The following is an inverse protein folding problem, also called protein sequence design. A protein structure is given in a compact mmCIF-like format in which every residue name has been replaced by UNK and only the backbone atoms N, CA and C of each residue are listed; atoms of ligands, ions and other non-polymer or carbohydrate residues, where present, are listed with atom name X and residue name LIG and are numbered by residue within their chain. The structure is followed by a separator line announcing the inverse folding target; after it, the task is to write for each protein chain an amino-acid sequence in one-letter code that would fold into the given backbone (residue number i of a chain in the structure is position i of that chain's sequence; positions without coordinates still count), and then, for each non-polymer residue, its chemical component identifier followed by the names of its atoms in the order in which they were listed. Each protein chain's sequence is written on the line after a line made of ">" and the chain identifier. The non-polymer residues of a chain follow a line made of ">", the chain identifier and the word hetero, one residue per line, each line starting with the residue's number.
data_IF_771763589472
#
_entry.id   IF_771763589472
#
_cell.length_a   1.000
_cell.length_b   1.000
_cell.length_c   1.000
_cell.angle_alpha   90.00
_cell.angle_beta   90.00
_cell.angle_gamma   90.00
#
_symmetry.space_group_name_H-M   'P 1'
#
loop_
_entity.id
_entity.type
_entity.pdbx_description
1 polymer ?
#
# COMPACT_ATOMS: atom_id res chain seq x y z
N UNK A 1 12.87 68.28 -23.01
CA UNK A 1 11.71 67.85 -22.25
C UNK A 1 11.01 66.31 -22.50
N UNK A 2 11.21 66.21 -23.99
CA UNK A 2 11.08 64.95 -24.69
C UNK A 2 12.22 63.54 -24.26
N UNK A 3 13.42 64.23 -24.43
CA UNK A 3 14.43 62.94 -24.13
C UNK A 3 14.82 63.04 -22.64
N UNK A 4 14.15 63.87 -21.78
CA UNK A 4 14.69 63.83 -20.37
C UNK A 4 13.16 63.08 -20.15
N UNK A 5 12.14 62.96 -20.51
CA UNK A 5 10.80 61.69 -20.64
C UNK A 5 11.17 60.57 -20.63
N UNK A 6 12.32 60.26 -22.04
CA UNK A 6 12.52 58.83 -22.39
C UNK A 6 13.67 58.07 -21.45
N UNK A 7 14.38 59.34 -20.49
CA UNK A 7 15.39 58.51 -19.75
C UNK A 7 14.59 58.25 -18.33
N UNK A 8 13.66 59.05 -17.92
CA UNK A 8 12.66 58.50 -16.84
C UNK A 8 11.74 57.52 -16.92
N UNK A 9 11.17 56.95 -18.22
CA UNK A 9 10.88 55.53 -18.38
C UNK A 9 11.80 54.37 -18.06
N UNK A 10 12.82 54.47 -18.85
CA UNK A 10 13.30 53.51 -19.26
C UNK A 10 14.16 53.15 -17.10
N UNK A 11 14.28 53.85 -16.34
CA UNK A 11 14.60 53.89 -14.94
C UNK A 11 13.68 52.52 -13.95
N UNK A 12 12.51 52.57 -14.59
CA UNK A 12 11.14 51.85 -13.75
C UNK A 12 10.72 50.63 -14.61
N UNK A 13 12.00 50.15 -14.87
CA UNK A 13 12.06 48.32 -15.65
C UNK A 13 13.22 47.90 -14.89
N UNK A 14 14.28 48.79 -14.63
CA UNK A 14 15.41 48.02 -13.53
C UNK A 14 14.86 47.78 -11.84
N UNK A 15 13.73 47.65 -11.65
CA UNK A 15 13.16 47.52 -10.40
C UNK A 15 12.26 45.75 -10.27
N UNK A 16 13.09 45.00 -11.24
CA UNK A 16 12.76 43.34 -10.34
C UNK A 16 13.41 42.86 -10.04
N UNK A 17 12.42 41.87 -8.87
CA UNK A 17 12.82 41.24 -7.82
C UNK A 17 14.32 41.13 -7.46
N UNK A 18 14.98 41.19 -6.28
CA UNK A 18 15.74 40.17 -5.78
C UNK A 18 15.49 39.13 -4.82
N UNK A 19 15.18 38.21 -5.40
CA UNK A 19 15.16 37.20 -4.21
C UNK A 19 16.28 37.10 -3.39
N UNK A 20 15.94 37.57 -2.18
CA UNK A 20 16.78 36.73 -1.05
C UNK A 20 16.21 35.61 -0.77
N UNK A 21 17.48 34.58 -0.59
CA UNK A 21 17.68 33.39 -0.44
C UNK A 21 17.84 33.40 0.46
N UNK A 22 16.29 33.54 1.69
CA UNK A 22 16.48 33.65 3.13
C UNK A 22 15.98 31.96 2.82
N UNK A 23 16.89 30.67 3.08
CA UNK A 23 16.76 29.80 3.79
C UNK A 23 15.88 29.84 5.20
N UNK A 24 14.90 30.04 5.29
CA UNK A 24 13.66 29.69 6.00
C UNK A 24 13.38 28.24 5.74
N UNK A 25 14.34 27.16 6.80
CA UNK A 25 14.14 25.85 7.00
C UNK A 25 12.80 25.62 7.04
N UNK A 26 11.73 25.87 5.94
CA UNK A 26 10.59 25.05 6.22
C UNK A 26 10.65 23.71 6.30
N UNK A 27 10.48 23.31 7.83
CA UNK A 27 10.27 21.88 8.28
C UNK A 27 8.71 21.13 7.25
N UNK A 28 9.71 20.82 5.99
CA UNK A 28 9.09 19.90 4.90
C UNK A 28 9.54 18.88 5.67
N UNK A 29 8.44 18.20 6.41
CA UNK A 29 8.73 16.82 6.66
C UNK A 29 8.90 15.44 6.01
N UNK A 30 10.03 15.90 5.28
CA UNK A 30 10.18 14.30 4.26
C UNK A 30 10.44 13.96 5.13
N UNK A 31 9.48 12.81 5.38
CA UNK A 31 9.82 11.32 5.79
C UNK A 31 11.28 10.83 5.21
N UNK A 32 12.30 10.80 4.93
CA UNK A 32 13.20 10.25 5.05
C UNK A 32 13.12 8.84 6.23
N UNK A 33 12.72 8.04 5.62
CA UNK A 33 12.86 6.37 6.26
C UNK A 33 14.03 6.03 6.48
N UNK A 34 14.09 6.32 8.11
CA UNK A 34 15.93 6.07 8.42
C UNK A 34 16.28 4.74 8.59
N UNK A 35 16.55 4.36 7.57
CA UNK A 35 17.09 3.18 8.05
C UNK A 35 18.02 2.80 8.64
N UNK A 36 18.13 1.85 10.03
CA UNK A 36 19.03 1.85 10.74
C UNK A 36 19.65 0.89 9.81
N UNK A 37 21.29 1.22 9.83
CA UNK A 37 22.51 0.01 9.07
C UNK A 37 22.20 -0.81 10.01
N UNK A 38 21.47 -2.07 9.69
CA UNK A 38 21.69 -3.05 11.21
C UNK A 38 22.65 -4.32 10.15
N UNK A 39 24.14 -4.71 10.82
CA UNK A 39 24.85 -5.71 10.59
C UNK A 39 23.35 -6.96 9.43
N UNK A 40 23.72 -6.88 8.40
CA UNK A 40 22.58 -7.85 7.71
C UNK A 40 23.54 -8.67 7.43
N UNK A 41 23.33 -9.91 8.59
CA UNK A 41 23.69 -11.56 8.51
C UNK A 41 23.50 -11.91 7.25
N UNK A 42 24.82 -12.37 6.78
CA UNK A 42 24.47 -12.95 5.52
C UNK A 42 23.80 -14.06 5.76
N UNK A 43 22.42 -14.41 4.97
CA UNK A 43 21.89 -15.73 4.83
C UNK A 43 22.39 -16.45 3.76
N UNK A 44 22.70 -17.61 4.32
CA UNK A 44 23.24 -18.74 3.10
C UNK A 44 22.01 -18.60 2.06
N UNK A 45 23.18 -19.24 1.08
CA UNK A 45 22.08 -18.72 -0.44
C UNK A 45 20.75 -19.64 -0.75
N UNK A 46 21.35 -21.62 0.24
CA UNK A 46 20.49 -22.28 -0.04
C UNK A 46 19.20 -22.29 0.91
N UNK A 47 19.48 -21.77 1.60
CA UNK A 47 18.38 -21.39 3.05
C UNK A 47 17.49 -20.25 2.87
N UNK A 48 17.79 -19.18 2.16
CA UNK A 48 16.98 -18.24 1.79
C UNK A 48 16.13 -18.46 0.93
N UNK A 49 16.50 -19.30 -0.24
CA UNK A 49 15.16 -20.30 -1.39
C UNK A 49 14.64 -21.25 -0.88
N UNK A 50 14.83 -22.09 0.39
CA UNK A 50 13.90 -22.59 1.08
C UNK A 50 13.16 -22.18 1.85
N UNK A 51 13.55 -20.67 2.36
CA UNK A 51 12.41 -19.52 3.33
C UNK A 51 11.89 -18.93 2.09
N UNK A 52 11.88 -18.31 1.62
CA UNK A 52 11.32 -18.36 0.37
C UNK A 52 10.21 -18.80 -0.25
N UNK A 53 10.76 -19.52 -0.37
CA UNK A 53 9.43 -20.77 -1.35
C UNK A 53 8.57 -20.90 -0.14
N UNK A 54 8.62 -21.53 1.06
CA UNK A 54 7.65 -22.02 2.19
C UNK A 54 7.19 -20.65 2.27
N UNK A 55 7.39 -19.03 2.38
CA UNK A 55 6.85 -18.00 2.15
C UNK A 55 5.59 -17.64 1.36
N UNK A 56 6.10 -18.05 0.26
CA UNK A 56 5.19 -18.44 -1.12
C UNK A 56 4.14 -19.34 -0.90
N UNK A 57 4.70 -20.73 -0.49
CA UNK A 57 3.47 -21.58 0.16
C UNK A 57 2.55 -20.87 1.32
N UNK A 58 2.69 -20.20 2.14
CA UNK A 58 1.68 -19.79 3.20
C UNK A 58 1.17 -18.95 2.66
N UNK A 59 1.79 -17.71 1.90
CA UNK A 59 1.10 -16.94 1.32
C UNK A 59 -0.37 -17.40 0.23
N UNK A 60 0.24 -17.82 -0.66
CA UNK A 60 -0.64 -18.94 -1.90
C UNK A 60 -1.95 -19.81 -0.99
N UNK A 61 -1.39 -20.38 0.08
CA UNK A 61 -2.85 -20.50 0.75
C UNK A 61 -3.71 -19.99 1.46
N UNK A 62 -3.83 -18.51 1.55
CA UNK A 62 -4.87 -18.00 1.64
C UNK A 62 -5.43 -17.90 0.34
N UNK A 63 -7.36 -18.08 0.40
CA UNK A 63 -8.05 -17.40 -0.49
C UNK A 63 -8.10 -16.74 -1.44
N UNK A 64 -7.85 -16.49 -2.51
CA UNK A 64 -8.10 -14.99 -3.53
C UNK A 64 -6.63 -14.86 -3.60
N UNK A 65 -5.65 -15.29 -3.21
CA UNK A 65 -3.95 -15.11 -3.42
C UNK A 65 -4.02 -16.25 -5.22
N UNK A 66 -3.34 -15.62 -5.99
CA UNK A 66 -3.39 -16.28 -7.43
C UNK A 66 -1.86 -16.72 -7.31
N UNK A 67 -1.02 -16.09 -6.59
CA UNK A 67 0.56 -15.50 -6.89
C UNK A 67 1.27 -15.48 -5.92
N UNK A 68 2.25 -15.29 -5.43
CA UNK A 68 2.86 -15.00 -4.59
C UNK A 68 4.23 -14.99 -4.75
N UNK A 69 5.42 -13.73 -4.70
CA UNK A 69 6.62 -13.97 -4.53
C UNK A 69 7.27 -13.22 -3.29
N UNK A 70 7.87 -14.22 -2.63
CA UNK A 70 9.15 -13.72 -1.76
C UNK A 70 10.40 -13.61 -2.08
N UNK A 71 11.28 -12.14 -1.06
CA UNK A 71 12.75 -12.49 -1.24
C UNK A 71 13.05 -11.99 0.41
N UNK A 72 13.94 -13.05 0.51
CA UNK A 72 14.62 -13.20 1.79
C UNK A 72 16.38 -12.55 1.98
N UNK A 73 15.94 -11.41 3.02
CA UNK A 73 17.14 -11.15 2.93
C UNK A 73 18.02 -10.86 4.27
N UNK A 74 18.92 -11.30 4.66
CA UNK A 74 19.08 -11.20 6.12
C UNK A 74 17.78 -11.96 6.94
N UNK A 75 17.35 -11.36 8.03
CA UNK A 75 16.42 -11.64 8.89
C UNK A 75 15.26 -11.51 8.31
N UNK A 76 15.08 -10.42 7.51
CA UNK A 76 13.76 -9.99 6.69
C UNK A 76 13.41 -10.85 5.57
N UNK A 77 11.91 -10.27 4.97
CA UNK A 77 11.76 -11.01 4.09
C UNK A 77 10.64 -9.69 3.35
N UNK A 78 10.49 -9.47 2.02
CA UNK A 78 8.99 -9.11 1.29
C UNK A 78 8.54 -9.97 0.45
N UNK A 79 6.81 -10.04 0.73
CA UNK A 79 6.12 -10.90 0.14
C UNK A 79 5.41 -10.27 -0.71
N UNK A 80 5.35 -9.85 -1.87
CA UNK A 80 4.13 -9.46 -3.05
C UNK A 80 3.42 -10.77 -3.07
N UNK A 81 2.27 -10.32 -3.02
CA UNK A 81 0.87 -11.25 -3.41
C UNK A 81 0.40 -10.76 -5.02
N UNK A 82 -0.10 -11.44 -5.86
CA UNK A 82 -0.97 -11.53 -6.75
C UNK A 82 -2.39 -11.61 -6.47
N UNK A 83 -3.27 -10.51 -6.21
CA UNK A 83 -5.03 -10.99 -6.21
C UNK A 83 -5.70 -10.50 -7.46
N UNK A 84 -7.26 -11.11 -7.41
CA UNK A 84 -7.46 -11.00 -8.83
C UNK A 84 -7.62 -9.48 -9.08
N UNK A 85 -7.63 -8.73 -9.88
CA UNK A 85 -7.74 -7.24 -9.70
C UNK A 85 -9.34 -6.90 -9.90
N UNK A 86 -10.29 -7.80 -10.14
CA UNK A 86 -12.01 -7.46 -9.58
C UNK A 86 -12.26 -7.60 -8.49
N UNK A 87 -10.95 -7.85 -7.15
CA UNK A 87 -11.29 -7.77 -6.14
C UNK A 87 -11.30 -6.55 -5.78
N UNK A 88 -12.40 -5.95 -4.93
CA UNK A 88 -12.44 -4.52 -4.34
C UNK A 88 -11.49 -3.88 -3.32
N UNK A 89 -10.76 -3.09 -2.70
CA UNK A 89 -9.87 -2.37 -2.30
C UNK A 89 -9.75 -3.06 -1.06
N UNK A 90 -11.24 -2.71 -0.31
CA UNK A 90 -11.74 -3.12 1.24
C UNK A 90 -11.37 -4.88 1.48
N UNK A 91 -11.38 -5.39 0.58
CA UNK A 91 -11.53 -7.19 -0.21
C UNK A 91 -9.48 -7.32 0.39
N UNK A 92 -9.22 -6.91 -1.01
CA UNK A 92 -7.54 -6.42 -0.52
C UNK A 92 -7.25 -6.67 1.01
N UNK A 93 -7.25 -5.35 1.65
CA UNK A 93 -6.93 -5.30 2.28
C UNK A 93 -6.97 -6.75 3.59
N UNK A 94 -8.13 -6.94 3.07
CA UNK A 94 -8.45 -8.23 4.60
C UNK A 94 -7.69 -9.36 3.86
N UNK A 95 -7.17 -9.66 2.46
CA UNK A 95 -6.40 -10.94 2.08
C UNK A 95 -5.12 -10.39 2.33
N UNK A 96 -4.66 -9.33 2.53
CA UNK A 96 -3.58 -8.90 2.78
C UNK A 96 -3.41 -9.20 4.50
N UNK A 97 -4.43 -8.74 5.17
CA UNK A 97 -4.49 -9.50 6.72
C UNK A 97 -4.28 -10.93 6.51
N UNK A 98 -5.03 -11.59 6.24
CA UNK A 98 -4.99 -13.14 6.49
C UNK A 98 -2.88 -13.64 5.89
N UNK A 99 -3.14 -12.68 4.80
CA UNK A 99 -1.36 -13.54 4.64
C UNK A 99 -0.51 -13.03 5.59
N UNK A 100 -0.52 -11.48 6.15
CA UNK A 100 0.37 -11.21 7.16
C UNK A 100 0.25 -11.72 8.39
N UNK A 101 -1.46 -12.47 9.38
CA UNK A 101 -1.42 -13.20 9.96
C UNK A 101 -1.01 -14.84 9.72
N UNK A 102 -1.08 -15.28 8.93
CA UNK A 102 -0.20 -16.73 8.22
C UNK A 102 1.43 -16.44 8.48
N UNK A 103 1.78 -15.36 7.85
CA UNK A 103 3.55 -15.39 8.05
C UNK A 103 3.58 -14.43 9.71
N UNK A 104 2.90 -14.18 10.24
CA UNK A 104 3.27 -14.06 11.38
C UNK A 104 3.58 -15.51 12.30
N UNK A 105 3.29 -16.28 12.19
CA UNK A 105 3.44 -17.71 12.85
C UNK A 105 3.91 -18.47 12.23
N UNK A 106 4.93 -18.26 11.06
CA UNK A 106 5.98 -18.91 11.02
C UNK A 106 7.60 -17.99 10.83
N UNK A 107 8.45 -18.79 11.86
CA UNK A 107 9.21 -18.16 12.52
C UNK A 107 10.41 -17.43 11.42
N UNK A 108 10.44 -17.37 9.70
CA UNK A 108 10.57 -16.78 9.14
C UNK A 108 10.29 -15.96 8.95
N UNK A 109 8.79 -15.61 8.55
CA UNK A 109 7.52 -14.48 8.24
C UNK A 109 7.16 -13.44 9.15
N UNK A 110 7.59 -13.43 10.51
CA UNK A 110 7.53 -12.83 11.51
C UNK A 110 7.69 -11.66 11.22
N UNK A 111 8.96 -11.27 10.48
CA UNK A 111 9.52 -10.01 10.27
C UNK A 111 9.29 -9.60 7.88
N UNK A 112 8.52 -10.22 7.94
CA UNK A 112 7.88 -10.53 6.29
C UNK A 112 7.48 -8.83 6.13
N UNK A 113 7.32 -8.47 4.87
CA UNK A 113 6.75 -6.88 4.88
C UNK A 113 5.86 -7.60 3.67
N UNK A 114 4.50 -7.52 3.89
CA UNK A 114 3.29 -7.86 2.57
C UNK A 114 2.95 -6.73 1.75
N UNK A 115 3.32 -7.03 0.50
CA UNK A 115 2.40 -5.96 -0.63
C UNK A 115 1.53 -6.92 -1.76
N UNK A 116 0.58 -5.81 -1.81
CA UNK A 116 -0.59 -7.01 -2.45
C UNK A 116 -0.66 -5.84 -4.02
N UNK A 117 0.15 -6.70 -5.33
CA UNK A 117 -0.38 -5.73 -6.51
C UNK A 117 -1.65 -6.79 -7.39
N UNK A 118 -2.62 -5.86 -7.07
CA UNK A 118 -4.01 -6.04 -8.46
C UNK A 118 -3.95 -5.52 -9.65
N UNK A 119 -3.49 -5.87 -10.54
CA UNK A 119 -3.12 -5.47 -11.62
C UNK A 119 -3.09 -3.39 -12.12
N UNK A 120 -2.34 -3.27 -11.03
CA UNK A 120 -2.34 -1.68 -10.82
C UNK A 120 -2.30 -1.27 -12.29
N UNK A 121 -1.88 -1.96 -13.35
CA UNK A 121 -1.55 -1.06 -14.58
C UNK A 121 -2.84 -1.57 -15.29
N UNK A 122 -4.20 -2.07 -15.26
CA UNK A 122 -5.10 -2.07 -16.15
C UNK A 122 -6.14 -1.31 -15.37
N UNK A 123 -6.04 -0.87 -14.16
CA UNK A 123 -6.48 0.08 -13.11
C UNK A 123 -5.98 1.71 -13.58
N UNK A 124 -4.98 1.78 -14.10
CA UNK A 124 -4.47 3.14 -14.07
C UNK A 124 -4.61 3.08 -15.37
N UNK A 125 -4.74 2.36 -16.60
CA UNK A 125 -5.65 2.62 -17.65
C UNK A 125 -6.80 2.56 -17.88
N UNK A 126 -8.08 2.55 -16.60
CA UNK A 126 -8.88 2.80 -16.48
C UNK A 126 -9.00 3.79 -16.02
N UNK A 127 -8.42 4.99 -15.38
CA UNK A 127 -8.25 5.97 -14.71
C UNK A 127 -7.90 7.05 -16.30
N UNK A 128 -6.88 6.17 -16.72
CA UNK A 128 -6.37 7.20 -17.86
C UNK A 128 -7.59 7.91 -19.18
N UNK A 129 -8.57 6.18 -19.36
CA UNK A 129 -9.63 6.59 -19.93
C UNK A 129 -11.17 7.63 -19.66
N UNK A 130 -10.95 7.45 -17.74
CA UNK A 130 -11.92 8.33 -16.95
C UNK A 130 -11.35 9.80 -17.30
N UNK A 131 -9.88 10.01 -17.04
CA UNK A 131 -9.24 11.22 -17.48
C UNK A 131 -9.54 12.11 -18.57
N UNK A 132 -9.64 10.89 -19.80
CA UNK A 132 -9.82 11.35 -21.27
C UNK A 132 -11.44 11.74 -21.77
N UNK A 133 -12.46 11.02 -20.72
CA UNK A 133 -13.57 11.26 -21.01
C UNK A 133 -14.44 12.61 -20.64
N UNK A 134 -13.24 13.08 -19.22
CA UNK A 134 -13.55 14.02 -18.05
C UNK A 134 -14.67 13.93 -17.38
N UNK A 135 -14.21 12.93 -16.78
CA UNK A 135 -14.68 12.54 -15.30
C UNK A 135 -14.20 13.55 -14.11
N UNK A 136 -14.62 14.31 -13.25
CA UNK A 136 -14.25 14.55 -12.49
C UNK A 136 -13.86 14.21 -11.44
N UNK A 137 -12.56 15.44 -11.30
CA UNK A 137 -11.00 14.86 -10.32
C UNK A 137 -11.21 14.53 -9.29
N UNK A 138 -12.57 15.17 -8.73
CA UNK A 138 -12.77 13.85 -7.36
C UNK A 138 -12.74 12.55 -7.40
N UNK A 139 -13.85 12.01 -8.58
CA UNK A 139 -13.55 10.59 -8.68
C UNK A 139 -12.22 9.82 -9.06
N UNK A 140 -11.20 10.88 -9.73
CA UNK A 140 -10.27 10.13 -10.19
C UNK A 140 -9.28 10.34 -8.93
N UNK A 141 -9.34 11.15 -8.36
CA UNK A 141 -8.58 10.83 -7.00
C UNK A 141 -8.89 10.15 -5.99
N UNK A 142 -10.27 9.08 -5.90
CA UNK A 142 -10.83 8.23 -4.95
C UNK A 142 -9.93 6.98 -5.71
N UNK A 143 -10.00 6.80 -7.24
CA UNK A 143 -9.72 5.73 -7.67
C UNK A 143 -8.04 5.61 -7.63
N UNK A 144 -7.39 6.93 -7.62
CA UNK A 144 -5.83 6.80 -7.18
C UNK A 144 -5.50 6.40 -5.98
N UNK A 145 -6.26 7.05 -4.31
CA UNK A 145 -6.16 6.39 -3.67
C UNK A 145 -6.21 5.27 -3.51
N UNK A 146 -7.16 4.20 -4.00
CA UNK A 146 -7.70 3.11 -3.99
C UNK A 146 -6.10 2.21 -4.73
N UNK A 147 -5.51 2.55 -5.64
CA UNK A 147 -4.14 2.17 -6.33
C UNK A 147 -3.44 2.24 -4.79
N UNK A 148 -3.34 3.25 -4.42
CA UNK A 148 -2.12 3.62 -3.62
C UNK A 148 -2.11 2.68 -2.44
N UNK A 149 -3.35 2.87 -1.85
CA UNK A 149 -3.83 2.37 -0.36
C UNK A 149 -3.60 0.51 -0.70
N UNK A 150 -3.44 -0.06 -2.15
CA UNK A 150 -2.90 -1.29 -2.29
C UNK A 150 -0.95 -1.56 -2.17
N UNK A 151 -0.62 -0.13 -2.25
CA UNK A 151 1.10 -0.63 -2.96
C UNK A 151 1.22 -0.38 -1.45
N UNK A 152 0.79 0.49 -0.07
CA UNK A 152 1.26 0.41 0.95
C UNK A 152 1.09 -0.77 1.66
N UNK A 153 2.25 -1.18 2.40
CA UNK A 153 3.00 -2.41 3.01
C UNK A 153 2.27 -2.35 4.30
N UNK A 154 2.18 -3.87 4.92
CA UNK A 154 1.92 -4.27 5.98
C UNK A 154 2.49 -4.76 6.23
N UNK A 155 3.11 -4.33 7.89
CA UNK A 155 4.32 -5.34 8.82
C UNK A 155 3.12 -6.53 9.56
N UNK A 156 3.71 -7.80 9.10
CA UNK A 156 2.98 -8.75 10.18
C UNK A 156 2.91 -8.09 12.05
N UNK A 157 3.94 -7.79 12.31
CA UNK A 157 4.45 -7.55 13.59
C UNK A 157 3.41 -6.37 14.26
N UNK A 158 3.40 -5.08 13.18
CA UNK A 158 2.89 -3.90 13.82
C UNK A 158 1.39 -3.80 13.20
N UNK A 159 0.65 -4.73 12.91
CA UNK A 159 -0.97 -4.70 12.05
C UNK A 159 -1.75 -3.88 13.11
N UNK A 160 -2.68 -3.20 12.17
CA UNK A 160 -3.99 -2.25 12.55
C UNK A 160 -5.15 -3.54 12.81
N UNK A 161 -5.64 -3.93 13.96
CA UNK A 161 -7.10 -4.46 13.92
C UNK A 161 -7.60 -4.26 13.17
N UNK A 162 -8.03 -5.12 12.10
CA UNK A 162 -9.77 -4.90 11.30
C UNK A 162 -10.81 -4.53 12.62
N UNK A 163 -11.69 -3.60 12.30
CA UNK A 163 -12.64 -3.06 13.17
C UNK A 163 -13.75 -3.91 12.46
N UNK A 164 -15.01 -4.07 13.54
CA UNK A 164 -15.73 -5.19 13.09
C UNK A 164 -16.95 -4.56 12.02
N UNK A 165 -17.38 -3.30 12.08
CA UNK A 165 -17.41 -2.65 10.55
C UNK A 165 -17.23 -3.16 9.37
N UNK A 166 -16.03 -3.39 9.33
CA UNK A 166 -15.06 -3.91 8.17
C UNK A 166 -15.57 -5.06 7.52
N UNK A 167 -15.12 -5.81 8.04
CA UNK A 167 -15.57 -7.65 8.02
C UNK A 167 -17.24 -7.93 7.86
N UNK A 168 -18.18 -7.05 8.16
CA UNK A 168 -19.61 -7.14 8.33
C UNK A 168 -20.16 -6.97 6.86
N UNK A 169 -18.78 -5.76 6.36
CA UNK A 169 -19.27 -5.73 5.03
C UNK A 169 -18.67 -6.79 4.00
N UNK A 170 -17.86 -6.95 3.91
CA UNK A 170 -16.91 -8.31 3.00
C UNK A 170 -17.78 -9.30 3.63
N UNK A 171 -18.05 -9.49 4.53
CA UNK A 171 -19.09 -10.82 4.89
C UNK A 171 -20.37 -10.96 3.86
N UNK A 172 -20.85 -9.92 3.44
CA UNK A 172 -21.93 -9.70 2.42
C UNK A 172 -21.73 -9.95 0.77
N UNK A 173 -20.61 -10.29 0.80
CA UNK A 173 -20.05 -10.45 -0.66
C UNK A 173 -20.03 -11.73 -0.85
N UNK A 174 -20.07 -12.70 -0.08
CA UNK A 174 -20.02 -14.03 0.04
C UNK A 174 -21.36 -14.36 -0.69
N UNK A 175 -21.47 -16.28 -1.52
CA UNK A 175 -22.49 -16.44 -1.24
C UNK A 175 -23.10 -16.97 0.09
N UNK A 176 -24.43 -17.29 -0.64
CA UNK A 176 -25.18 -17.72 1.27
C UNK A 176 -24.95 -18.73 2.12
N UNK A 177 -24.63 -19.73 0.96
CA UNK A 177 -24.25 -21.17 2.17
C UNK A 177 -22.64 -20.90 2.57
N UNK A 178 -21.91 -19.98 2.46
CA UNK A 178 -20.37 -19.43 2.76
C UNK A 178 -20.29 -18.73 3.97
N UNK A 179 -21.74 -17.26 3.60
CA UNK A 179 -21.90 -16.58 4.83
C UNK A 179 -22.52 -17.71 5.64
N UNK A 180 -23.69 -18.58 6.04
CA UNK A 180 -24.55 -18.87 6.83
C UNK A 180 -23.07 -20.04 7.62
N UNK A 181 -22.38 -20.54 6.75
CA UNK A 181 -20.97 -21.25 7.62
C UNK A 181 -20.15 -20.45 8.22
N UNK A 182 -19.77 -19.36 8.09
CA UNK A 182 -19.18 -18.35 8.82
C UNK A 182 -19.92 -17.54 9.27
N UNK A 183 -21.16 -17.50 10.01
CA UNK A 183 -21.60 -17.09 10.86
C UNK A 183 -21.85 -18.24 12.24
N UNK A 184 -22.39 -19.61 11.60
CA UNK A 184 -22.47 -20.34 12.85
C UNK A 184 -20.60 -20.70 13.25
N UNK A 185 -19.81 -20.68 12.20
CA UNK A 185 -18.41 -20.61 12.86
C UNK A 185 -17.71 -19.15 13.96
N UNK A 186 -18.33 -18.66 13.60
CA UNK A 186 -18.55 -16.85 14.49
C UNK A 186 -18.74 -17.17 15.91
N UNK A 187 -20.38 -17.89 15.81
CA UNK A 187 -20.94 -17.83 16.93
C UNK A 187 -20.50 -19.43 17.64
N UNK A 188 -20.26 -20.13 17.15
CA UNK A 188 -19.40 -20.96 17.74
C UNK A 188 -17.86 -20.47 18.70
N UNK A 189 -17.04 -19.61 17.83
CA UNK A 189 -15.96 -18.91 18.32
C UNK A 189 -16.27 -17.75 19.41
N UNK A 190 -16.99 -16.59 19.33
CA UNK A 190 -17.64 -15.89 20.12
C UNK A 190 -17.66 -16.44 21.87
N UNK A 191 -17.66 -17.45 22.48
CA UNK A 191 -17.96 -17.67 23.70
C UNK A 191 -18.82 -16.97 24.10
N UNK A 192 -20.04 -16.71 23.18
CA UNK A 192 -21.78 -15.93 23.23
C UNK A 192 -21.25 -14.70 24.38
N UNK A 193 -19.93 -14.04 23.94
CA UNK A 193 -19.89 -12.59 24.26
C UNK A 193 -20.11 -11.44 22.93
N UNK A 194 -21.07 -10.93 23.01
CA UNK A 194 -21.81 -10.08 22.15
C UNK A 194 -21.76 -8.12 22.72
#
# INVERSE_FOLDING_TARGET
>A
MKKTITLVLVMFFLAGCNITDNSAQTNDKQSSINVRNTNIEEVDRKTGQEISKRLVELATSIPNVNDATAVVFGRYAIVGIDVNGKIERSQVGTIKYSVAESLKQDPYGARAIVVADADTNERLKEIQGDIQKGRPVQGIMEELADVVGRLIPEVPGDMVTPTPQTTEKQKRTLPKDQQEELDEKQDKQSNHHK
#
